data_IF_500311146365
#
_entry.id   IF_500311146365
#
_cell.length_a   1.000
_cell.length_b   1.000
_cell.length_c   1.000
_cell.angle_alpha   90.00
_cell.angle_beta   90.00
_cell.angle_gamma   90.00
#
_symmetry.space_group_name_H-M   'P 1'
#
loop_
_entity.id
_entity.type
_entity.pdbx_description
1 polymer ?
#
# COMPACT_ATOMS: atom_id res chain seq x y z
N UNK A 1 -61.13 -29.10 6.31
CA UNK A 1 -61.72 -30.31 7.44
C UNK A 1 -60.28 -30.67 8.07
N UNK A 2 -60.72 -31.58 9.08
CA UNK A 2 -59.68 -31.64 10.31
C UNK A 2 -58.09 -31.29 10.85
N UNK A 3 -57.50 -30.70 11.07
CA UNK A 3 -57.34 -30.86 12.32
C UNK A 3 -56.04 -32.11 12.97
N UNK A 4 -55.25 -31.50 14.11
CA UNK A 4 -54.51 -31.89 14.93
C UNK A 4 -53.25 -32.88 14.18
N UNK A 5 -51.82 -32.41 15.09
CA UNK A 5 -51.81 -32.57 16.26
C UNK A 5 -50.70 -33.43 16.68
N UNK A 6 -49.75 -33.05 17.21
CA UNK A 6 -48.60 -33.78 18.40
C UNK A 6 -47.80 -35.19 17.99
N UNK A 7 -46.95 -34.97 18.44
CA UNK A 7 -45.91 -36.70 18.68
C UNK A 7 -44.52 -35.83 19.69
N UNK A 8 -44.27 -35.85 20.52
CA UNK A 8 -43.58 -37.08 21.60
C UNK A 8 -42.58 -37.79 20.80
N UNK A 9 -41.17 -38.05 21.06
CA UNK A 9 -41.05 -37.61 22.59
C UNK A 9 -39.60 -38.41 22.41
N UNK A 10 -38.51 -37.92 22.88
CA UNK A 10 -37.49 -38.79 23.38
C UNK A 10 -36.20 -38.21 24.56
N UNK A 11 -36.60 -38.76 25.77
CA UNK A 11 -35.67 -39.17 26.40
C UNK A 11 -34.43 -39.69 26.49
N UNK A 12 -32.77 -39.23 27.36
CA UNK A 12 -31.76 -39.80 27.19
C UNK A 12 -29.93 -39.05 27.17
N UNK A 13 -30.00 -38.63 28.10
CA UNK A 13 -29.82 -39.30 29.46
C UNK A 13 -28.33 -39.74 29.80
N UNK A 14 -27.10 -38.89 30.33
CA UNK A 14 -26.25 -39.24 30.95
C UNK A 14 -25.02 -38.31 30.90
N UNK A 15 -24.88 -37.79 32.46
CA UNK A 15 -23.49 -37.92 32.96
C UNK A 15 -22.48 -37.41 32.27
N UNK A 16 -21.19 -37.03 32.92
CA UNK A 16 -21.32 -36.38 34.15
C UNK A 16 -19.42 -35.64 34.36
N UNK A 17 -19.63 -34.23 35.37
CA UNK A 17 -18.95 -33.84 36.06
C UNK A 17 -17.24 -33.09 35.62
N UNK A 18 -16.84 -32.25 35.89
CA UNK A 18 -16.72 -31.97 37.14
C UNK A 18 -16.08 -30.08 36.73
N UNK A 19 -16.43 -29.43 37.96
CA UNK A 19 -16.16 -28.00 39.08
C UNK A 19 -15.96 -27.11 38.15
N UNK A 20 -16.45 -25.60 38.77
CA UNK A 20 -16.63 -25.10 39.91
C UNK A 20 -15.11 -23.79 40.00
N UNK A 21 -16.07 -22.86 40.04
CA UNK A 21 -16.04 -21.58 40.43
C UNK A 21 -16.62 -20.25 39.61
N UNK A 22 -17.62 -19.23 40.80
CA UNK A 22 -17.78 -18.87 41.68
C UNK A 22 -18.10 -17.82 42.00
N UNK A 23 -19.21 -17.70 41.71
CA UNK A 23 -19.95 -16.14 42.83
C UNK A 23 -19.75 -15.02 41.94
N UNK A 24 -20.59 -13.75 41.22
CA UNK A 24 -22.35 -13.65 42.10
C UNK A 24 -22.83 -12.38 41.71
N UNK A 25 -23.91 -12.28 41.52
CA UNK A 25 -24.28 -10.70 41.33
C UNK A 25 -25.87 -10.54 40.52
N UNK A 26 -27.22 -10.72 41.21
CA UNK A 26 -28.16 -10.25 40.63
C UNK A 26 -28.46 -9.02 40.75
N UNK A 27 -29.44 -8.58 39.30
CA UNK A 27 -29.67 -7.18 39.58
C UNK A 27 -30.62 -6.87 38.24
N UNK A 28 -31.89 -6.72 38.24
CA UNK A 28 -32.99 -5.78 37.48
C UNK A 28 -33.17 -6.08 35.95
N UNK A 29 -34.35 -5.98 36.32
CA UNK A 29 -35.34 -6.00 34.81
C UNK A 29 -35.14 -4.95 34.16
N UNK A 30 -35.59 -5.00 32.99
CA UNK A 30 -36.54 -3.62 32.59
C UNK A 30 -36.75 -3.85 30.93
N UNK A 31 -37.77 -3.93 31.14
CA UNK A 31 -38.84 -4.22 29.86
C UNK A 31 -38.87 -2.74 29.21
N UNK A 32 -38.12 -2.52 28.16
CA UNK A 32 -38.52 -0.93 27.63
C UNK A 32 -38.09 -1.15 25.68
N UNK A 33 -39.36 -0.54 24.85
CA UNK A 33 -39.30 0.15 24.07
C UNK A 33 -38.45 -0.52 22.58
N UNK A 34 -39.18 -0.49 21.57
CA UNK A 34 -38.94 -0.53 20.14
C UNK A 34 -38.45 1.32 19.84
N UNK A 35 -36.95 1.00 18.78
CA UNK A 35 -36.91 2.50 18.71
C UNK A 35 -35.91 1.79 17.09
N UNK A 36 -36.46 2.13 15.81
CA UNK A 36 -36.06 1.54 14.58
C UNK A 36 -35.33 3.08 14.22
N UNK A 37 -34.19 3.24 14.31
CA UNK A 37 -32.94 4.05 13.86
C UNK A 37 -31.83 4.02 14.60
N UNK A 38 -30.75 2.94 13.74
CA UNK A 38 -29.85 3.07 13.93
C UNK A 38 -28.72 3.33 12.45
N UNK A 39 -28.24 4.34 12.71
CA UNK A 39 -26.77 4.04 11.64
C UNK A 39 -25.89 3.57 12.29
N UNK A 40 -25.09 2.75 11.19
CA UNK A 40 -24.29 1.73 12.37
C UNK A 40 -23.27 2.66 12.51
N UNK A 41 -22.49 3.21 13.61
CA UNK A 41 -21.33 3.26 13.82
C UNK A 41 -20.26 2.06 14.28
N UNK A 42 -19.44 2.41 13.62
CA UNK A 42 -18.03 1.88 13.77
C UNK A 42 -17.42 2.48 14.87
N UNK A 43 -17.23 1.84 15.57
CA UNK A 43 -16.04 2.07 16.87
C UNK A 43 -14.72 1.72 16.19
N UNK A 44 -14.34 2.28 15.82
CA UNK A 44 -12.29 2.59 14.92
C UNK A 44 -11.79 2.21 16.36
N UNK A 45 -10.70 1.84 16.68
CA UNK A 45 -9.81 1.80 17.67
C UNK A 45 -8.81 2.57 17.19
N UNK A 46 -8.00 2.98 18.23
CA UNK A 46 -6.62 3.71 18.15
C UNK A 46 -5.73 2.40 18.49
N UNK A 47 -4.70 2.29 17.37
CA UNK A 47 -3.68 1.37 17.79
C UNK A 47 -3.58 0.89 18.94
N UNK A 48 -3.40 -0.47 18.92
CA UNK A 48 -2.80 -1.64 20.14
C UNK A 48 -1.93 -2.50 19.50
N UNK A 49 -0.63 -2.38 18.94
CA UNK A 49 0.38 -3.40 18.39
C UNK A 49 -0.50 -3.76 16.30
N UNK A 50 0.39 -4.01 16.18
CA UNK A 50 0.14 -4.22 14.32
C UNK A 50 -0.30 -5.75 13.63
N UNK A 51 -0.35 -6.64 15.18
CA UNK A 51 -1.20 -7.97 14.56
C UNK A 51 -2.39 -8.35 15.34
N UNK A 52 -3.24 -7.40 15.55
CA UNK A 52 -4.47 -8.12 15.93
C UNK A 52 -5.74 -7.63 14.97
N UNK A 53 -6.56 -8.82 14.34
CA UNK A 53 -7.48 -9.12 13.28
C UNK A 53 -8.51 -8.51 13.76
N UNK A 54 -8.56 -7.08 14.25
CA UNK A 54 -10.00 -6.86 14.53
C UNK A 54 -9.72 -5.12 13.88
N UNK A 55 -8.78 -4.41 13.47
CA UNK A 55 -8.00 -3.68 13.28
C UNK A 55 -8.19 -2.50 11.64
N UNK A 56 -9.26 -3.54 10.75
CA UNK A 56 -9.54 -2.97 9.24
C UNK A 56 -9.90 -1.73 9.12
N UNK A 57 -10.81 -0.98 9.58
CA UNK A 57 -11.13 0.31 9.30
C UNK A 57 -10.68 1.50 9.31
N UNK A 58 -9.96 0.84 10.39
CA UNK A 58 -8.52 1.99 10.79
C UNK A 58 -7.10 2.05 9.37
N UNK A 59 -6.98 0.83 9.47
CA UNK A 59 -5.49 0.35 8.02
C UNK A 59 -6.49 0.60 7.19
N UNK A 60 -7.72 0.68 6.36
CA UNK A 60 -8.36 0.91 5.15
C UNK A 60 -8.34 2.57 4.93
N UNK A 61 -8.79 3.45 6.06
CA UNK A 61 -8.82 4.72 6.40
C UNK A 61 -7.42 5.49 6.17
N UNK A 62 -6.37 4.70 6.24
CA UNK A 62 -4.90 4.82 6.35
C UNK A 62 -4.29 4.85 5.31
N UNK A 63 -4.55 3.74 4.23
CA UNK A 63 -3.90 2.74 3.39
C UNK A 63 -4.55 3.76 2.20
N UNK A 64 -5.91 3.96 1.93
CA UNK A 64 -6.40 4.99 1.82
C UNK A 64 -6.06 6.76 1.10
N UNK A 65 -5.60 7.15 2.12
CA UNK A 65 -4.94 8.47 2.62
C UNK A 65 -3.64 8.42 1.73
N UNK A 66 -3.34 7.43 2.48
CA UNK A 66 -1.50 6.58 1.67
C UNK A 66 -1.22 6.71 0.37
N UNK A 67 -2.21 5.53 -0.14
CA UNK A 67 -2.50 5.49 -1.76
C UNK A 67 -2.84 6.90 -2.05
N UNK A 68 -4.17 7.95 -1.52
CA UNK A 68 -3.70 9.74 -2.24
C UNK A 68 -2.87 10.25 -2.45
N UNK A 69 -2.11 9.99 -1.10
CA UNK A 69 -0.81 10.88 -0.93
C UNK A 69 0.39 10.53 -1.76
N UNK A 70 0.14 9.05 -1.94
CA UNK A 70 1.59 8.69 -2.55
C UNK A 70 1.03 8.78 -4.52
N UNK A 71 -0.14 9.62 -4.57
CA UNK A 71 -0.43 10.12 -6.00
C UNK A 71 -0.22 11.47 -5.96
N UNK A 72 0.21 12.32 -5.32
CA UNK A 72 -0.40 13.81 -4.36
C UNK A 72 1.38 14.50 -4.92
N UNK A 73 0.38 14.92 -5.75
CA UNK A 73 1.89 16.74 -5.85
C UNK A 73 2.91 15.86 -6.33
N UNK A 74 2.94 16.08 -8.32
CA UNK A 74 4.20 16.91 -8.48
C UNK A 74 3.18 18.05 -9.28
N UNK A 75 3.97 18.78 -8.37
CA UNK A 75 4.17 20.24 -8.67
C UNK A 75 5.27 20.61 -9.57
N UNK A 76 4.52 21.01 -10.69
CA UNK A 76 5.00 21.99 -11.79
C UNK A 76 5.99 20.80 -12.67
N UNK A 77 6.66 19.75 -12.31
CA UNK A 77 7.44 18.99 -13.05
C UNK A 77 7.27 17.95 -13.28
N UNK A 78 6.23 17.29 -12.93
CA UNK A 78 6.57 15.68 -12.69
C UNK A 78 6.87 14.69 -11.62
N UNK A 79 7.62 15.53 -10.81
CA UNK A 79 8.11 14.95 -9.76
C UNK A 79 7.57 14.80 -8.10
N UNK A 80 7.02 13.22 -7.46
CA UNK A 80 6.35 13.08 -6.75
C UNK A 80 7.27 13.39 -5.33
N UNK A 81 6.58 13.76 -4.68
CA UNK A 81 7.30 14.04 -3.13
C UNK A 81 6.50 13.08 -2.42
N UNK A 82 8.08 12.32 -1.45
CA UNK A 82 7.32 11.41 -0.36
C UNK A 82 6.21 11.62 0.98
N UNK A 83 5.07 11.55 0.91
CA UNK A 83 4.53 11.82 1.96
C UNK A 83 4.44 11.29 3.40
N UNK A 84 4.37 11.55 4.46
CA UNK A 84 3.73 10.90 5.52
C UNK A 84 2.31 11.14 5.86
N UNK A 85 2.06 10.92 6.26
CA UNK A 85 0.56 11.10 6.42
C UNK A 85 0.41 10.21 7.74
N UNK A 86 -0.31 11.27 8.38
CA UNK A 86 -0.66 11.60 10.09
C UNK A 86 -1.99 11.85 10.95
N UNK A 87 -2.85 10.63 11.00
CA UNK A 87 -4.36 11.16 11.62
C UNK A 87 -4.45 10.44 12.82
N UNK A 88 -5.59 10.58 13.67
CA UNK A 88 -5.77 10.15 15.08
C UNK A 88 -5.78 8.64 15.35
N UNK A 89 -5.60 8.05 13.74
CA UNK A 89 -5.68 6.59 13.99
C UNK A 89 -3.99 5.58 13.76
N UNK A 90 -3.60 6.70 13.37
CA UNK A 90 -1.98 6.18 12.87
C UNK A 90 -0.78 7.34 13.87
N UNK A 91 -1.44 8.01 14.26
CA UNK A 91 -0.57 9.10 15.45
C UNK A 91 0.10 7.89 16.35
N UNK A 92 1.45 8.10 16.94
CA UNK A 92 2.06 7.39 18.29
C UNK A 92 1.14 7.77 19.48
N UNK A 93 0.98 6.41 20.07
CA UNK A 93 -0.30 6.71 20.71
C UNK A 93 0.50 7.51 22.52
N UNK A 94 1.44 7.73 22.54
CA UNK A 94 2.21 9.01 23.72
C UNK A 94 2.51 10.05 22.85
N UNK A 95 2.30 10.34 21.89
CA UNK A 95 2.72 11.34 20.95
C UNK A 95 1.55 12.26 21.22
N UNK A 96 1.14 13.33 21.85
CA UNK A 96 0.26 13.98 22.23
C UNK A 96 0.56 15.31 20.78
N UNK A 97 0.20 15.12 19.79
CA UNK A 97 0.74 16.55 19.30
C UNK A 97 -0.25 17.75 19.62
N UNK A 98 0.60 18.68 19.93
CA UNK A 98 0.40 19.93 20.33
C UNK A 98 -0.14 20.57 19.13
N UNK A 99 -1.48 21.64 19.99
CA UNK A 99 -1.66 22.86 18.97
C UNK A 99 -0.61 22.99 17.84
N UNK A 100 -0.82 22.85 16.52
CA UNK A 100 -0.06 23.51 15.58
C UNK A 100 0.13 25.14 15.60
N UNK A 101 0.76 25.76 15.40
CA UNK A 101 0.50 27.17 15.20
C UNK A 101 1.51 27.42 14.34
N UNK A 102 0.76 28.00 13.16
CA UNK A 102 1.10 28.46 11.81
C UNK A 102 1.06 29.66 11.92
N UNK A 103 1.78 30.55 11.13
CA UNK A 103 1.62 31.89 10.67
C UNK A 103 0.98 32.03 9.30
N UNK A 104 -0.27 32.67 8.98
CA UNK A 104 -1.21 32.31 7.70
C UNK A 104 -0.70 32.61 6.63
N UNK A 105 0.82 33.75 6.66
CA UNK A 105 1.36 33.85 5.49
C UNK A 105 1.96 32.31 4.92
N UNK A 106 2.09 31.29 5.81
CA UNK A 106 2.64 29.78 5.39
C UNK A 106 2.02 29.03 4.65
N UNK A 107 0.79 29.39 5.13
CA UNK A 107 -0.41 28.49 4.64
C UNK A 107 -1.16 28.97 2.98
N UNK A 108 -1.68 28.33 2.18
CA UNK A 108 -3.14 28.47 0.82
C UNK A 108 -3.53 27.48 1.10
N UNK A 109 -4.59 27.96 0.69
CA UNK A 109 -5.29 26.57 -0.20
C UNK A 109 -4.83 25.80 -0.85
N UNK A 110 -4.89 24.05 -1.00
CA UNK A 110 -4.68 23.33 -2.15
C UNK A 110 -5.51 23.92 -3.39
N UNK A 111 -4.15 23.87 -4.46
CA UNK A 111 -4.89 23.68 -5.88
C UNK A 111 -5.13 22.04 -6.67
N UNK A 112 -5.50 22.20 -7.35
CA UNK A 112 -5.39 21.23 -8.07
C UNK A 112 -5.84 19.45 -7.80
N UNK A 113 -4.97 18.57 -8.04
CA UNK A 113 -5.44 17.26 -7.11
C UNK A 113 -5.15 17.15 -5.76
N UNK A 114 -4.48 17.79 -5.22
CA UNK A 114 -4.70 17.88 -4.06
C UNK A 114 -5.59 18.62 -3.00
N UNK A 115 -6.54 18.75 -3.19
CA UNK A 115 -8.01 18.95 -2.79
C UNK A 115 -8.43 17.49 -2.79
N UNK A 116 -8.25 16.52 -3.45
CA UNK A 116 -8.54 15.24 -3.20
C UNK A 116 -8.12 14.34 -2.26
N UNK A 117 -7.18 14.90 -1.54
CA UNK A 117 -6.57 14.07 -0.29
C UNK A 117 -7.98 14.51 0.77
N UNK A 118 -8.87 15.30 0.81
CA UNK A 118 -9.00 15.68 1.96
C UNK A 118 -10.93 15.29 1.44
N UNK A 119 -11.65 14.59 2.47
CA UNK A 119 -12.68 13.68 2.84
C UNK A 119 -13.72 15.58 2.87
N UNK A 120 -15.08 14.95 1.58
CA UNK A 120 -15.89 16.08 1.22
C UNK A 120 -16.40 16.74 3.11
N UNK A 121 -16.54 18.15 3.16
CA UNK A 121 -16.64 18.68 4.53
C UNK A 121 -15.50 19.38 5.31
N UNK A 122 -14.53 18.81 4.66
CA UNK A 122 -13.23 19.12 5.17
C UNK A 122 -12.20 20.17 3.92
N UNK A 123 -11.69 21.03 4.45
CA UNK A 123 -10.91 21.80 3.47
C UNK A 123 -9.33 21.56 3.05
N UNK A 124 -8.95 21.18 2.20
CA UNK A 124 -7.18 21.24 1.95
C UNK A 124 -6.77 22.41 1.69
N UNK A 125 -5.53 22.27 2.92
CA UNK A 125 -4.83 23.59 3.45
C UNK A 125 -3.74 22.60 3.15
N UNK A 126 -2.75 24.25 2.10
CA UNK A 126 -1.49 23.64 1.73
C UNK A 126 -0.27 24.20 2.22
N UNK A 127 0.76 24.35 3.12
CA UNK A 127 1.74 24.70 3.60
C UNK A 127 2.78 25.38 2.40
N UNK A 128 3.35 26.37 2.82
CA UNK A 128 4.47 26.36 1.51
C UNK A 128 5.78 25.55 1.05
N UNK A 129 5.82 24.36 2.32
CA UNK A 129 6.81 23.33 2.17
C UNK A 129 6.04 21.52 1.58
N UNK A 130 4.88 21.92 0.51
CA UNK A 130 3.89 21.22 0.19
C UNK A 130 2.88 19.94 1.02
N UNK A 131 3.07 20.39 2.52
CA UNK A 131 2.45 19.53 3.46
C UNK A 131 1.08 19.68 3.14
N UNK A 132 0.02 18.90 3.14
CA UNK A 132 -1.09 19.31 3.02
C UNK A 132 -1.92 18.85 4.31
N UNK A 133 -2.92 19.54 4.77
CA UNK A 133 -2.96 19.33 6.00
C UNK A 133 -4.90 19.23 5.45
N UNK A 134 -5.83 18.31 5.91
CA UNK A 134 -7.45 18.34 5.75
C UNK A 134 -8.03 19.25 7.43
N UNK A 135 -8.35 20.21 7.12
CA UNK A 135 -8.86 21.44 7.94
C UNK A 135 -10.27 21.55 8.04
N UNK A 136 -11.52 21.40 9.09
CA UNK A 136 -12.44 21.87 9.12
C UNK A 136 -12.63 22.75 10.45
N UNK A 137 -13.90 23.67 10.23
CA UNK A 137 -14.07 24.41 11.26
C UNK A 137 -14.55 24.00 12.78
N UNK A 138 -14.18 24.42 14.06
CA UNK A 138 -14.59 23.71 15.08
C UNK A 138 -16.15 23.95 15.36
N UNK A 139 -16.99 24.82 14.63
CA UNK A 139 -18.32 24.22 14.60
C UNK A 139 -18.81 23.13 13.91
N UNK A 140 -17.96 22.55 13.16
CA UNK A 140 -18.75 21.63 11.97
C UNK A 140 -17.93 20.22 12.74
N UNK A 141 -16.96 20.04 13.77
CA UNK A 141 -16.94 19.23 14.75
C UNK A 141 -17.34 18.70 15.72
N UNK A 142 -18.45 17.77 16.17
CA UNK A 142 -19.08 17.44 17.38
C UNK A 142 -18.29 16.26 17.96
N UNK A 143 -18.94 15.82 19.45
CA UNK A 143 -18.18 14.94 20.03
C UNK A 143 -18.77 13.62 19.70
N UNK A 144 -17.32 13.12 19.62
CA UNK A 144 -17.70 11.73 18.91
C UNK A 144 -16.81 10.56 19.84
N UNK A 145 -17.99 9.92 21.08
CA UNK A 145 -17.21 8.99 22.14
C UNK A 145 -16.84 7.65 21.31
N UNK A 146 -15.42 7.92 21.69
CA UNK A 146 -14.65 6.38 21.69
C UNK A 146 -13.59 5.96 23.00
N UNK A 147 -14.82 5.57 23.46
CA UNK A 147 -13.82 4.82 25.38
C UNK A 147 -13.46 5.88 25.86
N UNK A 148 -13.86 6.85 26.13
CA UNK A 148 -14.01 7.90 27.46
C UNK A 148 -13.29 9.11 27.32
N UNK A 149 -12.41 9.19 25.96
CA UNK A 149 -11.56 10.51 25.40
C UNK A 149 -12.09 11.01 24.39
N UNK A 150 -13.01 12.44 24.68
CA UNK A 150 -13.61 13.36 24.54
C UNK A 150 -13.14 14.20 23.00
N UNK A 151 -12.56 13.22 22.02
CA UNK A 151 -12.34 13.55 20.67
C UNK A 151 -13.51 14.40 20.02
N UNK A 152 -13.24 15.11 19.40
CA UNK A 152 -14.56 15.87 18.38
C UNK A 152 -13.95 15.42 17.25
N UNK A 153 -15.22 15.24 16.49
CA UNK A 153 -15.26 14.18 14.92
C UNK A 153 -15.78 15.48 13.86
N UNK A 154 -14.99 15.11 12.46
CA UNK A 154 -15.92 15.95 11.93
C UNK A 154 -16.15 15.12 10.95
N UNK A 155 -17.57 15.07 10.49
CA UNK A 155 -18.43 14.21 9.41
C UNK A 155 -17.85 14.65 7.88
N UNK A 156 -17.55 13.21 7.59
CA UNK A 156 -16.81 13.80 5.88
C UNK A 156 -17.24 12.39 5.33
N UNK A 157 -17.12 12.46 3.57
CA UNK A 157 -17.28 11.77 2.69
C UNK A 157 -16.85 11.42 2.30
N UNK A 158 -15.97 9.94 2.03
CA UNK A 158 -15.40 9.31 1.45
C UNK A 158 -15.15 8.35 0.53
N UNK A 159 -14.88 8.40 -0.64
CA UNK A 159 -14.85 8.00 -2.16
C UNK A 159 -14.12 6.23 -2.04
N UNK A 160 -14.68 5.38 -2.45
CA UNK A 160 -14.47 4.00 -2.32
C UNK A 160 -13.88 3.33 -3.68
N UNK A 161 -13.17 2.83 -3.35
CA UNK A 161 -11.87 1.88 -3.88
C UNK A 161 -13.42 1.06 -5.74
N UNK A 162 -14.02 0.42 -4.59
CA UNK A 162 -15.09 -0.26 -5.14
C UNK A 162 -16.19 -0.46 -4.12
N UNK A 163 -17.57 -1.41 -4.65
CA UNK A 163 -18.39 -1.56 -3.90
C UNK A 163 -18.17 -2.46 -2.38
N UNK A 164 -17.35 -3.54 -2.78
CA UNK A 164 -17.09 -4.29 -1.47
C UNK A 164 -15.75 -4.17 -0.75
N UNK A 165 -15.16 -2.58 -0.76
CA UNK A 165 -14.67 -1.81 0.27
C UNK A 165 -14.85 -1.48 1.41
N UNK A 166 -14.41 -2.44 2.52
CA UNK A 166 -15.10 -2.96 3.74
C UNK A 166 -15.37 -1.51 4.52
N UNK A 167 -15.01 -0.35 3.75
CA UNK A 167 -15.53 0.91 4.00
C UNK A 167 -16.68 1.46 3.73
N UNK A 168 -16.98 0.90 2.21
CA UNK A 168 -18.25 0.84 1.57
C UNK A 168 -19.17 -0.60 1.43
N UNK A 169 -19.48 -1.72 2.34
CA UNK A 169 -20.28 -2.73 2.28
C UNK A 169 -21.47 -2.24 3.56
N UNK A 170 -21.23 -1.19 4.40
CA UNK A 170 -22.61 -0.75 4.96
C UNK A 170 -22.90 0.58 4.10
N UNK A 171 -22.73 1.08 3.44
CA UNK A 171 -23.02 2.06 2.63
C UNK A 171 -24.11 2.01 2.00
N UNK A 172 -25.10 3.03 2.58
CA UNK A 172 -26.59 3.11 2.32
C UNK A 172 -26.29 3.50 0.57
N UNK A 173 -25.45 4.03 -0.05
CA UNK A 173 -25.16 4.52 -1.19
C UNK A 173 -24.07 3.57 -2.13
N UNK A 174 -24.83 2.27 -2.02
CA UNK A 174 -23.80 1.51 -2.90
C UNK A 174 -23.41 1.42 -4.62
N UNK A 175 -24.37 2.28 -4.91
CA UNK A 175 -24.48 2.62 -6.03
C UNK A 175 -23.69 4.00 -6.61
N UNK A 176 -22.95 4.56 -5.02
CA UNK A 176 -22.14 6.28 -5.49
C UNK A 176 -21.11 5.73 -5.03
N UNK A 177 -20.62 4.73 -4.87
CA UNK A 177 -18.95 4.29 -4.03
C UNK A 177 -18.22 5.04 -2.91
N UNK A 178 -19.59 5.56 -2.25
CA UNK A 178 -19.36 6.66 -1.08
C UNK A 178 -19.43 6.17 -0.06
N UNK A 179 -19.07 6.59 1.00
CA UNK A 179 -19.22 6.11 2.77
C UNK A 179 -18.84 7.27 3.46
N UNK A 180 -20.19 7.73 4.21
CA UNK A 180 -19.99 8.59 5.35
C UNK A 180 -19.34 8.28 6.78
N UNK A 181 -18.01 8.95 6.91
CA UNK A 181 -17.13 8.78 8.49
C UNK A 181 -17.51 9.66 9.06
N UNK A 182 -17.31 9.48 10.33
CA UNK A 182 -17.00 10.43 11.55
C UNK A 182 -15.48 10.07 11.25
N UNK A 183 -14.83 11.35 10.99
CA UNK A 183 -12.82 11.07 11.23
C UNK A 183 -12.68 12.18 12.38
N UNK A 184 -11.83 11.37 13.48
CA UNK A 184 -11.34 12.43 14.24
C UNK A 184 -10.35 13.60 14.57
N UNK A 185 -10.52 14.41 14.88
CA UNK A 185 -9.75 15.30 15.24
C UNK A 185 -8.29 14.72 15.72
N UNK A 186 -7.37 14.98 15.38
CA UNK A 186 -6.49 14.31 16.01
C UNK A 186 -5.02 15.95 16.60
N UNK A 187 -5.45 17.12 16.26
CA UNK A 187 -4.83 18.07 16.79
C UNK A 187 -5.93 19.42 16.38
N UNK A 188 -5.53 20.19 16.67
CA UNK A 188 -5.83 21.92 16.15
C UNK A 188 -5.16 22.70 15.78
N UNK A 189 -5.25 23.76 14.42
CA UNK A 189 -4.51 24.75 14.12
C UNK A 189 -5.51 25.37 14.68
N UNK A 190 -4.44 26.69 14.92
CA UNK A 190 -5.06 28.09 15.46
C UNK A 190 -4.32 29.08 14.55
N UNK A 191 -5.11 30.38 13.63
CA UNK A 191 -4.70 30.94 13.05
C UNK A 191 -5.21 32.47 13.17
N UNK A 192 -4.47 33.71 12.35
CA UNK A 192 -5.21 35.01 12.31
C UNK A 192 -6.03 35.16 11.28
N UNK A 193 -6.30 34.44 10.82
CA UNK A 193 -6.91 34.44 9.24
C UNK A 193 -8.23 33.35 9.18
N UNK A 194 -9.08 33.73 8.74
CA UNK A 194 -9.92 32.83 7.77
C UNK A 194 -10.00 32.34 6.90
N UNK A 195 -9.60 31.13 7.22
CA UNK A 195 -9.16 30.32 5.63
C UNK A 195 -10.48 29.78 5.24
N UNK A 196 -11.60 29.98 5.62
CA UNK A 196 -13.20 29.26 4.90
C UNK A 196 -13.43 30.87 4.08
N UNK A 197 -13.46 31.90 4.56
CA UNK A 197 -13.63 33.06 4.31
C UNK A 197 -13.06 34.16 4.61
N UNK A 198 -11.82 34.46 3.84
CA UNK A 198 -10.33 35.56 4.38
C UNK A 198 -11.09 36.76 3.92
N UNK A 199 -11.87 36.99 3.67
CA UNK A 199 -13.02 38.51 3.30
C UNK A 199 -13.74 38.66 4.93
N UNK A 200 -13.96 37.80 5.64
CA UNK A 200 -14.40 37.95 6.62
C UNK A 200 -13.78 38.07 8.02
N UNK A 201 -12.28 37.80 7.57
CA UNK A 201 -11.09 37.95 9.00
C UNK A 201 -11.43 39.34 9.56
N UNK A 202 -11.70 39.04 10.91
CA UNK A 202 -11.61 40.12 11.81
C UNK A 202 -10.32 40.11 12.80
N UNK A 203 -10.23 41.60 12.76
CA UNK A 203 -8.14 41.58 13.28
C UNK A 203 -8.11 41.17 14.33
N UNK A 204 -7.01 40.78 15.40
CA UNK A 204 -7.71 40.14 16.40
C UNK A 204 -8.09 38.83 16.91
N UNK A 205 -8.55 38.50 15.80
CA UNK A 205 -9.30 36.89 16.39
C UNK A 205 -8.95 35.98 15.82
N UNK A 206 -8.34 35.14 16.87
CA UNK A 206 -7.94 33.43 16.04
C UNK A 206 -9.37 32.51 16.00
N UNK A 207 -8.96 32.29 14.83
CA UNK A 207 -9.79 31.34 14.04
C UNK A 207 -8.87 29.48 14.47
N UNK A 208 -10.01 29.10 15.39
CA UNK A 208 -9.72 27.31 15.31
C UNK A 208 -9.88 26.24 14.76
N UNK A 209 -9.16 25.49 14.11
CA UNK A 209 -10.04 24.63 13.42
C UNK A 209 -9.34 23.06 13.67
N UNK A 210 -10.30 22.18 13.10
CA UNK A 210 -9.81 20.88 13.70
C UNK A 210 -9.11 20.25 12.58
N UNK A 211 -7.90 19.38 12.69
CA UNK A 211 -7.39 18.73 11.73
C UNK A 211 -7.18 17.12 12.17
N UNK A 212 -8.12 16.71 10.85
CA UNK A 212 -8.62 15.02 10.98
C UNK A 212 -7.08 14.16 10.12
N UNK A 213 -6.54 14.90 9.25
CA UNK A 213 -5.31 14.67 8.58
C UNK A 213 -4.16 15.61 8.20
N UNK A 214 -3.30 15.02 8.25
CA UNK A 214 -2.23 15.76 7.61
C UNK A 214 -1.04 14.96 6.39
N UNK A 215 -0.92 15.07 5.33
CA UNK A 215 0.08 14.72 4.42
C UNK A 215 1.46 15.74 4.57
N UNK A 216 2.34 15.26 5.50
CA UNK A 216 3.68 16.10 5.93
C UNK A 216 4.25 15.87 4.36
N UNK A 217 4.77 16.79 3.89
CA UNK A 217 5.89 16.85 2.96
C UNK A 217 7.17 16.28 3.68
N UNK A 218 7.73 15.09 3.30
CA UNK A 218 9.66 14.18 3.33
C UNK A 218 10.26 15.64 3.19
N UNK A 219 11.51 15.60 4.11
CA UNK A 219 12.43 16.16 3.65
C UNK A 219 12.89 16.25 1.70
N UNK A 220 13.58 17.29 0.83
CA UNK A 220 13.98 17.45 0.07
C UNK A 220 14.83 15.87 -0.02
N UNK A 221 14.30 15.22 -0.96
CA UNK A 221 15.47 14.11 -1.58
C UNK A 221 16.58 14.13 -1.49
N UNK A 222 17.15 13.03 -0.47
CA UNK A 222 19.03 13.46 -0.63
C UNK A 222 19.32 12.75 -1.92
N UNK A 223 20.27 13.15 -2.24
CA UNK A 223 20.97 13.29 -3.32
C UNK A 223 21.52 11.98 -3.32
N UNK A 224 21.08 10.96 -4.38
CA UNK A 224 21.88 9.39 -4.09
C UNK A 224 23.48 9.18 -4.49
N UNK A 225 24.01 8.54 -3.79
CA UNK A 225 25.82 8.33 -4.07
C UNK A 225 25.82 8.00 -5.23
N UNK A 226 26.80 8.03 -5.68
CA UNK A 226 27.25 7.05 -7.02
C UNK A 226 27.06 5.19 -6.96
N UNK A 227 26.64 4.86 -8.04
CA UNK A 227 26.91 3.54 -8.00
C UNK A 227 28.16 2.87 -8.71
N UNK A 228 28.81 2.11 -7.69
CA UNK A 228 30.49 1.92 -7.88
C UNK A 228 30.18 0.70 -8.95
N UNK A 229 29.05 0.08 -9.34
CA UNK A 229 28.74 -1.35 -9.38
C UNK A 229 27.41 -1.45 -10.93
N UNK A 230 28.09 -2.63 -11.19
CA UNK A 230 26.92 -2.93 -12.37
C UNK A 230 25.46 -3.49 -11.44
N UNK A 231 24.50 -2.72 -12.07
CA UNK A 231 22.95 -2.66 -10.87
C UNK A 231 22.42 -3.59 -12.39
N UNK A 232 22.55 -4.43 -12.32
CA UNK A 232 21.66 -5.71 -13.35
C UNK A 232 21.69 -6.98 -12.88
N UNK A 233 21.27 -7.54 -13.85
CA UNK A 233 21.45 -9.44 -13.33
C UNK A 233 22.54 -9.97 -13.14
N UNK A 234 23.72 -9.22 -13.54
CA UNK A 234 25.16 -9.78 -13.30
C UNK A 234 25.57 -10.02 -11.97
N UNK A 235 25.11 -8.28 -11.45
CA UNK A 235 25.50 -8.03 -9.84
C UNK A 235 24.39 -8.95 -9.04
N UNK A 236 23.30 -9.55 -9.18
CA UNK A 236 22.88 -10.37 -8.15
C UNK A 236 23.08 -12.06 -8.58
N UNK A 237 23.64 -12.26 -9.53
CA UNK A 237 23.98 -13.51 -9.62
C UNK A 237 25.52 -13.53 -9.31
N UNK A 238 26.20 -12.55 -8.59
CA UNK A 238 27.28 -12.18 -7.91
C UNK A 238 27.35 -12.03 -6.74
N UNK A 239 26.07 -12.16 -5.74
CA UNK A 239 25.55 -12.37 -4.74
C UNK A 239 25.67 -11.03 -4.19
N UNK A 240 25.26 -9.82 -5.18
CA UNK A 240 24.95 -9.03 -4.60
C UNK A 240 23.32 -8.91 -4.54
N UNK A 241 22.65 -8.35 -3.07
CA UNK A 241 21.49 -8.92 -2.96
C UNK A 241 20.79 -7.38 -2.63
N UNK A 242 21.37 -6.36 -2.56
CA UNK A 242 20.84 -4.75 -3.05
C UNK A 242 21.47 -4.73 -4.20
N UNK A 243 19.79 -4.00 -4.94
CA UNK A 243 19.79 -3.68 -6.28
C UNK A 243 19.02 -2.51 -6.29
N UNK A 244 19.09 -1.62 -7.32
CA UNK A 244 18.58 -0.17 -7.24
C UNK A 244 17.75 -0.07 -8.55
N UNK A 245 16.48 0.55 -8.40
CA UNK A 245 15.54 1.06 -9.52
C UNK A 245 15.61 2.38 -10.17
N UNK A 246 16.22 2.92 -11.03
CA UNK A 246 16.64 4.24 -11.58
C UNK A 246 15.57 4.43 -12.66
N UNK A 247 14.23 5.24 -11.76
CA UNK A 247 13.30 5.51 -12.76
C UNK A 247 13.09 7.33 -12.99
N UNK A 248 12.45 7.98 -13.84
CA UNK A 248 12.49 9.38 -13.96
C UNK A 248 13.87 10.31 -12.94
N UNK A 249 15.00 9.78 -13.00
CA UNK A 249 16.18 10.82 -12.26
C UNK A 249 15.80 10.27 -10.71
N UNK A 250 15.37 9.62 -10.33
CA UNK A 250 15.08 9.03 -8.67
C UNK A 250 15.88 7.57 -8.59
N UNK A 251 16.48 6.96 -7.77
CA UNK A 251 16.25 5.91 -7.21
C UNK A 251 15.91 5.31 -6.29
N UNK A 252 15.64 4.17 -6.07
CA UNK A 252 14.90 3.18 -4.90
C UNK A 252 15.83 2.45 -4.89
N UNK A 253 15.93 1.58 -3.70
CA UNK A 253 16.48 0.55 -3.21
C UNK A 253 15.73 -0.83 -3.30
N UNK A 254 16.45 -1.78 -3.19
CA UNK A 254 15.62 -3.24 -3.64
C UNK A 254 16.32 -4.08 -2.75
N UNK A 255 15.52 -4.96 -2.06
CA UNK A 255 16.43 -6.37 -1.30
C UNK A 255 16.02 -7.60 -2.56
N UNK A 256 17.18 -7.94 -2.45
CA UNK A 256 16.76 -8.98 -3.64
C UNK A 256 17.22 -10.32 -3.17
N UNK A 257 16.42 -11.30 -3.61
CA UNK A 257 15.93 -12.98 -3.53
C UNK A 257 16.58 -13.59 -4.17
N UNK A 258 17.13 -14.86 -3.91
CA UNK A 258 17.20 -15.96 -5.46
C UNK A 258 17.28 -17.44 -4.35
N UNK A 259 18.00 -18.31 -4.68
CA UNK A 259 18.53 -19.76 -4.18
C UNK A 259 19.21 -19.68 -3.23
N UNK A 260 20.46 -18.70 -3.21
CA UNK A 260 21.28 -18.56 -2.25
C UNK A 260 21.26 -17.50 -1.09
N UNK A 261 20.05 -16.74 -1.80
CA UNK A 261 19.09 -15.87 -0.28
C UNK A 261 17.80 -16.00 -0.91
N UNK A 262 17.10 -16.84 -0.15
CA UNK A 262 15.66 -17.06 -0.20
C UNK A 262 15.25 -16.32 1.11
N UNK A 263 14.21 -15.53 0.78
CA UNK A 263 12.87 -15.39 1.58
C UNK A 263 12.59 -16.35 2.49
N UNK A 264 13.06 -16.09 3.80
CA UNK A 264 12.14 -16.96 4.66
C UNK A 264 10.31 -17.17 4.04
N UNK A 265 10.06 -17.83 3.36
CA UNK A 265 8.58 -18.15 3.00
C UNK A 265 8.47 -19.74 3.06
N UNK A 266 7.17 -19.93 3.74
CA UNK A 266 6.90 -21.60 3.77
C UNK A 266 5.68 -22.02 3.04
N UNK A 267 5.18 -21.35 2.15
CA UNK A 267 4.09 -21.33 0.89
C UNK A 267 4.32 -21.16 -0.22
N UNK A 268 3.33 -22.03 -1.15
CA UNK A 268 2.85 -21.70 -2.16
C UNK A 268 2.41 -20.58 -2.64
N UNK A 269 3.35 -19.17 -3.35
CA UNK A 269 2.33 -18.25 -3.70
C UNK A 269 1.25 -17.81 -4.05
N UNK A 270 0.10 -17.85 -4.10
CA UNK A 270 -1.11 -17.76 -4.93
C UNK A 270 -1.42 -16.29 -5.21
N UNK A 271 -1.26 -15.95 -6.77
CA UNK A 271 -0.92 -14.68 -7.16
C UNK A 271 -2.33 -14.38 -8.40
N UNK A 272 -3.46 -13.71 -8.33
CA UNK A 272 -4.44 -12.86 -9.08
C UNK A 272 -3.54 -12.29 -10.31
N UNK A 273 -4.37 -12.64 -10.83
CA UNK A 273 -3.63 -11.82 -12.53
C UNK A 273 -4.23 -10.40 -12.68
N UNK A 274 -5.05 -9.53 -11.87
CA UNK A 274 -5.01 -8.73 -11.50
C UNK A 274 -3.91 -7.51 -10.72
N UNK A 275 -3.16 -8.40 -10.21
CA UNK A 275 -2.21 -7.70 -9.44
C UNK A 275 -0.82 -7.54 -10.27
N UNK A 276 -1.02 -7.96 -12.06
CA UNK A 276 0.29 -8.09 -12.57
C UNK A 276 0.34 -6.86 -13.42
N UNK A 277 1.53 -5.92 -13.17
CA UNK A 277 1.52 -4.75 -14.64
C UNK A 277 2.84 -4.75 -15.25
N UNK A 278 2.78 -4.01 -15.90
CA UNK A 278 3.78 -4.06 -17.22
C UNK A 278 5.18 -3.24 -16.47
N UNK A 279 5.95 -3.72 -16.63
CA UNK A 279 7.44 -3.47 -16.25
C UNK A 279 7.99 -2.51 -17.18
N UNK A 280 8.72 -1.43 -15.98
CA UNK A 280 9.07 -0.42 -17.24
C UNK A 280 10.86 -1.34 -17.00
N UNK A 281 11.44 -0.59 -18.63
CA UNK A 281 12.58 -1.08 -19.27
C UNK A 281 13.82 -1.47 -18.17
N UNK A 282 13.80 -0.23 -17.72
CA UNK A 282 15.03 -0.21 -16.35
C UNK A 282 14.77 -1.54 -15.51
N UNK A 283 13.72 -1.99 -14.92
CA UNK A 283 13.37 -2.91 -14.25
C UNK A 283 13.56 -4.57 -14.97
N UNK A 284 13.55 -4.34 -16.45
CA UNK A 284 14.32 -5.92 -16.93
C UNK A 284 15.82 -6.24 -16.68
N UNK A 285 16.19 -5.17 -16.00
CA UNK A 285 18.24 -5.64 -16.10
C UNK A 285 18.04 -6.15 -14.96
N UNK A 286 17.25 -6.90 -14.16
CA UNK A 286 17.43 -7.50 -12.92
C UNK A 286 17.68 -8.84 -13.21
N UNK A 287 16.50 -9.13 -14.70
CA UNK A 287 16.50 -10.52 -15.09
C UNK A 287 17.21 -11.04 -15.80
N UNK A 288 17.84 -11.87 -15.62
CA UNK A 288 18.92 -13.00 -16.08
C UNK A 288 18.23 -13.13 -17.92
N UNK A 289 19.01 -13.49 -18.54
CA UNK A 289 18.43 -13.71 -19.81
C UNK A 289 17.76 -15.29 -19.92
N UNK A 290 16.14 -15.22 -20.91
CA UNK A 290 15.65 -16.46 -20.73
C UNK A 290 14.60 -16.53 -19.30
N UNK A 291 14.37 -15.28 -18.53
CA UNK A 291 13.34 -15.09 -17.45
C UNK A 291 12.31 -14.14 -17.80
N UNK A 292 11.25 -14.76 -17.50
CA UNK A 292 10.49 -13.23 -17.78
C UNK A 292 9.92 -12.27 -17.21
N UNK A 293 10.55 -10.97 -17.00
CA UNK A 293 10.56 -9.64 -16.21
C UNK A 293 8.93 -9.48 -16.01
N UNK A 294 8.72 -9.92 -14.22
CA UNK A 294 6.95 -9.63 -14.01
C UNK A 294 6.68 -9.02 -13.19
N UNK A 295 6.11 -7.67 -12.95
CA UNK A 295 6.37 -6.25 -11.75
C UNK A 295 4.73 -6.71 -11.54
N UNK A 296 4.60 -6.29 -10.43
CA UNK A 296 3.13 -6.44 -9.50
C UNK A 296 2.81 -4.88 -9.17
N UNK A 297 1.54 -4.63 -8.75
CA UNK A 297 1.12 -3.15 -8.54
C UNK A 297 1.87 -3.03 -6.82
N UNK A 298 2.53 -3.88 -6.37
CA UNK A 298 3.44 -3.41 -4.89
C UNK A 298 4.55 -2.80 -5.55
N UNK A 299 5.10 -2.90 -6.77
CA UNK A 299 6.43 -2.60 -7.27
C UNK A 299 7.02 -3.09 -6.88
N UNK A 300 6.81 -4.78 -6.72
CA UNK A 300 7.74 -6.10 -6.69
C UNK A 300 8.40 -6.79 -8.21
N UNK A 301 9.56 -6.68 -8.18
CA UNK A 301 9.72 -7.69 -9.08
C UNK A 301 10.44 -8.89 -9.35
N UNK A 302 9.59 -9.84 -10.44
CA UNK A 302 9.40 -11.23 -10.40
C UNK A 302 10.43 -11.59 -12.12
N UNK A 303 11.50 -12.10 -11.60
CA UNK A 303 11.85 -13.00 -13.06
C UNK A 303 11.50 -14.39 -12.99
N UNK A 304 10.37 -14.48 -13.87
CA UNK A 304 9.53 -15.62 -13.64
C UNK A 304 10.06 -16.80 -15.06
N UNK A 305 9.60 -18.16 -14.66
CA UNK A 305 10.10 -19.16 -15.65
C UNK A 305 8.95 -19.87 -15.45
N UNK A 306 8.57 -20.55 -16.99
CA UNK A 306 7.26 -21.34 -16.94
C UNK A 306 7.51 -22.81 -16.33
N UNK A 307 6.76 -23.38 -15.21
CA UNK A 307 7.81 -24.87 -14.90
C UNK A 307 7.92 -26.35 -15.47
N UNK A 308 7.10 -25.99 -17.19
CA UNK A 308 7.63 -26.74 -18.01
C UNK A 308 8.84 -26.62 -19.03
N UNK A 309 9.32 -25.52 -18.80
CA UNK A 309 10.62 -24.95 -19.10
C UNK A 309 11.41 -25.15 -18.42
N UNK A 310 11.61 -26.00 -16.96
CA UNK A 310 13.02 -26.19 -15.90
C UNK A 310 13.05 -27.60 -16.31
N UNK A 311 14.62 -27.66 -16.54
CA UNK A 311 15.30 -28.70 -16.47
C UNK A 311 15.68 -29.32 -14.83
N UNK A 312 16.10 -30.62 -15.02
CA UNK A 312 16.02 -31.35 -13.16
C UNK A 312 18.32 -30.73 -13.47
N UNK A 313 17.86 -30.31 -12.37
CA UNK A 313 19.87 -29.98 -12.46
C UNK A 313 20.21 -30.43 -11.06
N UNK A 314 21.35 -31.42 -12.04
CA UNK A 314 22.18 -32.63 -10.78
C UNK A 314 22.50 -32.34 -10.02
N UNK A 315 22.90 -30.95 -9.28
CA UNK A 315 23.83 -30.54 -8.33
C UNK A 315 22.38 -30.03 -7.07
N UNK A 316 21.03 -29.88 -7.29
CA UNK A 316 20.63 -29.40 -6.12
C UNK A 316 18.96 -30.09 -6.25
N UNK A 317 18.31 -30.95 -7.10
CA UNK A 317 17.23 -31.91 -6.57
C UNK A 317 15.78 -30.89 -7.08
N UNK A 318 16.28 -30.00 -7.49
CA UNK A 318 15.26 -28.52 -8.10
C UNK A 318 15.65 -28.62 -9.37
N UNK A 319 14.50 -27.69 -10.11
CA UNK A 319 14.34 -27.42 -11.13
C UNK A 319 14.88 -26.21 -11.36
N UNK A 320 15.73 -25.79 -12.55
CA UNK A 320 16.75 -25.02 -12.93
C UNK A 320 16.89 -24.48 -14.47
N UNK A 321 16.73 -23.40 -14.91
CA UNK A 321 16.66 -22.46 -16.19
C UNK A 321 18.23 -22.54 -16.55
N UNK A 322 18.43 -23.23 -17.77
CA UNK A 322 19.84 -23.27 -18.43
C UNK A 322 19.96 -21.68 -18.86
N UNK A 323 20.02 -20.72 -18.73
CA UNK A 323 20.95 -19.16 -18.92
C UNK A 323 21.75 -18.96 -19.91
N UNK A 324 21.70 -18.76 -21.29
CA UNK A 324 22.74 -18.13 -21.57
C UNK A 324 23.20 -16.84 -21.37
N UNK A 325 24.25 -16.47 -20.80
CA UNK A 325 24.83 -15.02 -20.18
C UNK A 325 25.79 -14.59 -21.64
N UNK A 326 25.76 -13.36 -22.10
CA UNK A 326 26.49 -12.99 -22.94
C UNK A 326 27.94 -12.59 -22.29
N UNK A 327 29.03 -12.90 -22.77
CA UNK A 327 30.13 -12.34 -22.17
C UNK A 327 31.46 -11.25 -22.88
N UNK A 328 31.12 -10.25 -23.01
CA UNK A 328 31.67 -9.13 -23.41
C UNK A 328 33.49 -9.46 -23.60
N UNK A 329 34.36 -8.81 -24.53
CA UNK A 329 35.41 -9.61 -25.03
C UNK A 329 36.85 -9.11 -24.04
N UNK A 330 35.92 -7.94 -23.21
CA UNK A 330 37.01 -7.19 -22.51
C UNK A 330 36.60 -7.50 -20.62
N UNK A 331 35.37 -8.61 -20.57
CA UNK A 331 34.88 -8.27 -18.98
C UNK A 331 35.72 -8.94 -18.11
N UNK A 332 36.14 -8.25 -16.75
CA UNK A 332 36.79 -8.72 -15.82
C UNK A 332 35.54 -9.64 -14.77
N UNK A 333 34.43 -9.83 -15.96
CA UNK A 333 33.05 -10.50 -15.17
C UNK A 333 33.35 -11.81 -15.10
N UNK A 334 33.56 -12.72 -13.39
CA UNK A 334 33.86 -13.45 -13.18
C UNK A 334 33.16 -14.80 -13.53
N UNK A 335 32.11 -14.58 -14.26
CA UNK A 335 31.17 -15.94 -15.15
C UNK A 335 31.70 -16.24 -16.10
N UNK A 336 32.48 -14.94 -17.03
CA UNK A 336 33.45 -15.23 -18.37
C UNK A 336 34.44 -15.69 -18.23
N UNK A 337 35.41 -15.56 -17.12
CA UNK A 337 36.72 -16.41 -16.28
C UNK A 337 36.89 -17.61 -16.78
N UNK A 338 35.82 -18.28 -16.98
CA UNK A 338 36.09 -19.60 -17.26
C UNK A 338 35.18 -20.39 -18.80
N UNK A 339 35.30 -19.46 -19.47
CA UNK A 339 34.29 -19.55 -21.12
C UNK A 339 35.36 -19.79 -21.86
N UNK A 340 35.53 -21.01 -22.91
CA UNK A 340 36.21 -22.19 -23.46
C UNK A 340 36.63 -20.72 -24.34
N UNK A 341 37.79 -20.89 -25.00
CA UNK A 341 38.88 -19.98 -25.91
C UNK A 341 37.33 -19.43 -27.47
N UNK A 342 37.16 -18.59 -27.28
CA UNK A 342 36.52 -18.21 -28.77
C UNK A 342 35.17 -18.36 -28.12
N UNK A 343 34.50 -18.38 -26.77
CA UNK A 343 32.89 -18.55 -26.96
C UNK A 343 32.40 -17.35 -26.46
N UNK A 344 31.30 -16.60 -26.71
CA UNK A 344 30.73 -15.35 -26.81
C UNK A 344 30.19 -15.07 -25.56
N UNK A 345 29.33 -16.68 -25.07
CA UNK A 345 28.30 -17.07 -24.03
C UNK A 345 28.64 -17.99 -23.00
N UNK A 346 28.40 -18.08 -22.07
CA UNK A 346 28.73 -18.99 -20.83
C UNK A 346 26.70 -19.33 -20.35
N UNK A 347 26.61 -20.66 -20.14
CA UNK A 347 25.27 -21.17 -19.83
C UNK A 347 25.40 -21.38 -18.23
N UNK A 348 25.16 -20.49 -17.68
CA UNK A 348 24.60 -21.00 -16.09
C UNK A 348 23.23 -21.35 -15.92
N UNK A 349 23.23 -22.48 -14.74
CA UNK A 349 22.28 -22.97 -14.03
C UNK A 349 21.57 -21.84 -13.26
N UNK A 350 20.17 -21.43 -13.48
CA UNK A 350 19.75 -20.74 -12.37
C UNK A 350 18.25 -21.34 -12.03
N UNK A 351 18.67 -21.70 -10.65
CA UNK A 351 17.43 -22.51 -9.49
C UNK A 351 16.40 -21.91 -9.57
N UNK A 352 15.72 -22.83 -9.35
CA UNK A 352 14.27 -22.61 -8.99
C UNK A 352 14.18 -22.75 -7.39
N UNK A 353 14.04 -21.34 -6.83
CA UNK A 353 13.70 -20.92 -5.36
C UNK A 353 12.63 -21.17 -4.57
N UNK A 354 11.47 -20.65 -5.67
CA UNK A 354 9.96 -20.74 -4.91
C UNK A 354 9.06 -20.66 -6.37
N UNK A 355 7.76 -21.40 -5.94
CA UNK A 355 7.01 -21.62 -6.81
C UNK A 355 5.87 -20.82 -6.84
N UNK A 356 5.33 -20.06 -7.62
CA UNK A 356 4.11 -19.29 -7.65
C UNK A 356 2.91 -19.78 -8.47
N UNK A 357 2.28 -19.44 -8.28
CA UNK A 357 0.63 -19.85 -9.22
C UNK A 357 -0.23 -18.72 -9.81
N UNK A 358 -0.25 -18.14 -10.74
CA UNK A 358 -1.06 -17.22 -11.39
C UNK A 358 -2.10 -17.91 -11.63
N UNK A 359 -3.12 -17.03 -10.86
CA UNK A 359 -4.60 -17.32 -10.85
C UNK A 359 -5.47 -16.37 -12.31
N UNK A 360 -5.70 -16.99 -13.19
CA UNK A 360 -6.50 -16.25 -14.39
C UNK A 360 -7.58 -17.12 -14.55
N UNK A 361 -8.94 -15.92 -15.12
CA UNK A 361 -10.19 -16.47 -15.77
C UNK A 361 -10.22 -16.56 -17.44
N UNK A 362 -9.14 -16.95 -17.89
CA UNK A 362 -8.72 -16.89 -19.05
C UNK A 362 -7.44 -18.19 -19.48
N UNK A 363 -8.05 -19.20 -20.34
CA UNK A 363 -7.44 -20.76 -20.72
C UNK A 363 -6.20 -20.28 -20.67
N UNK A 364 -5.91 -19.34 -21.73
CA UNK A 364 -4.42 -19.01 -22.38
C UNK A 364 -3.90 -17.89 -22.11
N UNK A 365 -3.37 -17.92 -20.76
CA UNK A 365 -2.61 -16.90 -20.45
C UNK A 365 -0.72 -17.00 -20.87
N UNK A 366 -0.04 -15.75 -21.69
CA UNK A 366 1.16 -16.39 -21.36
C UNK A 366 1.91 -15.23 -21.37
N UNK A 367 2.33 -15.07 -20.27
CA UNK A 367 2.86 -14.11 -19.11
C UNK A 367 4.38 -13.38 -20.15
N UNK A 368 5.32 -13.92 -21.29
CA UNK A 368 6.05 -13.21 -21.72
C UNK A 368 4.83 -12.37 -23.01
N UNK A 369 4.06 -12.06 -23.42
CA UNK A 369 3.09 -11.59 -23.96
C UNK A 369 2.64 -10.36 -23.25
N UNK A 370 2.40 -10.77 -21.70
CA UNK A 370 1.46 -9.81 -21.28
C UNK A 370 2.28 -8.37 -21.46
N UNK A 371 1.17 -7.29 -21.90
CA UNK A 371 1.54 -6.05 -22.02
C UNK A 371 1.05 -5.09 -20.95
N UNK A 372 1.02 -5.54 -19.36
CA UNK A 372 0.07 -4.80 -18.35
C UNK A 372 -0.94 -4.39 -19.08
N UNK A 373 -2.32 -5.18 -20.07
CA UNK A 373 -3.35 -4.77 -20.01
C UNK A 373 -4.17 -6.35 -20.21
N UNK A 374 -5.15 -5.75 -19.11
CA UNK A 374 -5.92 -6.99 -18.86
C UNK A 374 -6.73 -7.79 -20.12
N UNK A 375 -7.18 -8.72 -20.76
CA UNK A 375 -7.77 -9.33 -21.71
C UNK A 375 -9.40 -8.71 -21.13
N UNK A 376 -10.24 -7.97 -22.43
CA UNK A 376 -11.89 -7.86 -22.19
C UNK A 376 -12.32 -8.67 -21.37
N UNK A 377 -12.76 -8.72 -19.62
CA UNK A 377 -12.99 -9.68 -18.63
C UNK A 377 -14.69 -9.66 -18.63
N UNK A 378 -15.07 -9.44 -19.63
CA UNK A 378 -16.37 -9.38 -20.22
C UNK A 378 -16.64 -10.87 -20.75
N UNK A 379 -15.96 -11.73 -21.56
CA UNK A 379 -16.08 -12.87 -21.83
C UNK A 379 -14.99 -13.84 -20.40
N UNK A 380 -15.49 -13.43 -19.30
CA UNK A 380 -15.04 -14.23 -18.18
C UNK A 380 -16.06 -15.83 -18.71
N UNK A 381 -15.57 -16.46 -17.88
CA UNK A 381 -15.25 -18.01 -18.07
C UNK A 381 -16.00 -18.44 -16.45
N UNK A 382 -16.18 -19.12 -15.63
CA UNK A 382 -16.82 -19.54 -14.01
C UNK A 382 -15.33 -20.29 -14.16
N UNK A 383 -14.28 -20.59 -14.42
CA UNK A 383 -13.18 -21.29 -14.31
C UNK A 383 -11.78 -20.68 -14.07
N UNK A 384 -11.22 -20.94 -13.27
CA UNK A 384 -10.05 -20.09 -13.05
C UNK A 384 -8.76 -21.40 -13.53
N UNK A 385 -8.43 -20.65 -13.76
CA UNK A 385 -6.93 -21.26 -14.56
C UNK A 385 -5.96 -20.92 -13.66
N UNK A 386 -4.99 -22.24 -13.72
CA UNK A 386 -4.01 -22.16 -12.44
C UNK A 386 -2.90 -21.99 -13.77
N UNK A 387 -2.05 -21.19 -13.88
CA UNK A 387 -0.63 -21.05 -14.66
C UNK A 387 0.62 -21.05 -13.56
N UNK A 388 1.15 -21.98 -13.54
CA UNK A 388 2.39 -22.15 -12.53
C UNK A 388 3.85 -22.13 -13.16
N UNK A 389 4.57 -20.78 -12.36
CA UNK A 389 6.06 -20.54 -12.50
C UNK A 389 6.87 -20.61 -11.48
N UNK A 390 7.70 -20.67 -11.73
CA UNK A 390 9.24 -20.56 -10.86
C UNK A 390 9.62 -19.22 -11.05
N UNK A 391 9.82 -18.96 -9.38
CA UNK A 391 10.64 -17.41 -9.51
C UNK A 391 12.27 -18.03 -9.49
N UNK A 392 12.87 -17.07 -9.98
CA UNK A 392 14.50 -17.71 -9.81
C UNK A 392 15.20 -16.29 -9.33
N UNK A 393 13.95 -15.02 -9.45
CA UNK A 393 14.86 -13.87 -8.53
C UNK A 393 13.73 -12.96 -8.45
N UNK A 394 13.50 -12.53 -7.17
CA UNK A 394 12.65 -11.60 -6.70
C UNK A 394 13.16 -10.34 -6.11
N UNK A 395 13.13 -9.08 -6.60
CA UNK A 395 13.23 -8.12 -5.77
C UNK A 395 12.18 -7.16 -5.15
N UNK A 396 12.19 -6.93 -4.00
CA UNK A 396 10.81 -6.34 -3.42
C UNK A 396 11.57 -4.27 -3.11
N UNK A 397 11.11 -3.72 -3.06
CA UNK A 397 10.90 -2.55 -3.14
C UNK A 397 11.37 -2.29 -1.49
N UNK A 398 12.18 -1.77 -1.13
CA UNK A 398 12.91 -0.94 -0.14
C UNK A 398 11.56 0.15 0.33
N UNK A 399 12.08 0.80 1.40
CA UNK A 399 11.15 1.66 1.54
C UNK A 399 10.87 2.93 1.06
N UNK A 400 9.31 3.83 0.63
CA UNK A 400 9.54 4.45 0.15
C UNK A 400 10.17 6.40 0.73
N UNK A 401 10.88 6.17 1.93
CA UNK A 401 11.39 6.58 2.36
C UNK A 401 13.15 6.70 1.87
N UNK A 402 13.28 5.10 1.49
CA UNK A 402 14.66 5.04 1.09
C UNK A 402 14.83 6.12 -0.77
N UNK A 403 14.42 6.08 -1.23
CA UNK A 403 14.34 7.08 -2.43
C UNK A 403 15.04 8.48 -2.32
N UNK A 404 16.03 8.64 -3.34
CA UNK A 404 16.83 9.82 -2.98
C UNK A 404 17.08 10.13 -4.77
N UNK A 405 17.36 11.67 -4.80
CA UNK A 405 17.25 11.86 -6.15
C UNK A 405 18.73 11.55 -6.87
N UNK A 406 18.45 11.30 -7.69
CA UNK A 406 20.33 11.55 -8.84
C UNK A 406 20.68 12.50 -9.20
N UNK A 407 21.83 12.72 -9.10
CA UNK A 407 23.07 14.27 -8.89
C UNK A 407 22.29 14.61 -10.11
N UNK A 408 21.77 14.07 -11.49
CA UNK A 408 21.83 14.51 -12.82
C UNK A 408 20.25 15.20 -12.80
N UNK A 409 19.62 14.68 -11.71
CA UNK A 409 18.23 15.17 -11.45
C UNK A 409 17.99 16.25 -10.76
N UNK A 410 18.79 16.60 -9.98
CA UNK A 410 18.79 17.58 -8.99
C UNK A 410 19.99 18.46 -9.25
N UNK A 411 20.46 18.63 -10.56
CA UNK A 411 21.26 19.47 -11.34
C UNK A 411 20.05 19.82 -12.29
N UNK A 412 19.47 19.20 -12.71
CA UNK A 412 17.96 19.55 -13.44
C UNK A 412 17.37 20.41 -12.95
N UNK A 413 16.79 20.07 -11.83
CA UNK A 413 15.83 21.16 -10.96
C UNK A 413 16.35 22.12 -10.21
N UNK A 414 17.56 22.53 -10.15
CA UNK A 414 18.22 23.86 -9.66
C UNK A 414 18.23 24.59 -11.08
N UNK A 415 18.34 23.95 -11.88
CA UNK A 415 18.67 24.92 -13.33
C UNK A 415 17.19 25.48 -13.71
N UNK A 416 16.13 24.76 -13.38
CA UNK A 416 14.77 24.73 -13.69
C UNK A 416 14.43 26.15 -12.85
N UNK A 417 14.67 25.96 -11.56
CA UNK A 417 14.61 27.09 -10.58
C UNK A 417 15.25 28.31 -10.71
N UNK A 418 16.25 28.56 -11.06
CA UNK A 418 16.75 29.55 -11.44
C UNK A 418 16.02 30.49 -13.12
N UNK A 419 15.09 29.73 -13.36
CA UNK A 419 14.55 30.76 -14.68
C UNK A 419 13.22 31.31 -14.70
N UNK A 420 12.92 31.15 -13.49
CA UNK A 420 11.56 31.10 -12.96
C UNK A 420 11.67 32.44 -11.80
#
# INVERSE_FOLDING_TARGET
MTMGGMGMGGMGGGYGHHGGFGGGGFGGGGFGGGGFGGGGYYPMKQKSSFFSGRTIGSVVAGMFIYSMASNLISHGLGFKRPYTVVNYYNQEPDKKVEEIKLPANVLVLCEGNATQLCGRGTQSVCTQNGTVMCVATMNEASPCDQNGNKALCVNTTLPCADANDPLCQNSTHKEKLEADVSVPCFTNLTLDVNLVDQSQTLPNTKYTYCITTMAIAGPDYQTCKDLTNSNDYRSVLNGNHEWYLEFEGFRRNYSVYNSEKPMESNGEINMPLTVLIKCHENVTKICAPGTIPTCTSFNEVMCLVPTENLEECPEYEKGCLNSTIPCPNDSEDVFCKNKTEGADTVTLPLQCFSNITINAPIPKFNLGEFNGTLPDLSATSSYTYHFNYCVITLALPGSDFDLCITKEAKEKQEKDKGKS
#
